data_IF_025498789628
#
_entry.id   IF_025498789628
#
_cell.length_a   1.000
_cell.length_b   1.000
_cell.length_c   1.000
_cell.angle_alpha   90.00
_cell.angle_beta   90.00
_cell.angle_gamma   90.00
#
_symmetry.space_group_name_H-M   'P 1'
#
loop_
_entity.id
_entity.type
_entity.pdbx_description
1 polymer ?
#
# COMPACT_ATOMS: atom_id res chain seq x y z
N UNK A 1 4.11 12.95 -1.13
CA UNK A 1 3.69 11.28 -1.03
C UNK A 1 3.97 11.00 -3.11
N UNK A 2 4.75 10.22 -2.11
CA UNK A 2 5.79 9.19 -3.64
C UNK A 2 4.80 7.83 -3.99
N UNK A 3 4.05 7.45 -5.28
CA UNK A 3 4.04 6.33 -5.18
C UNK A 3 4.72 5.16 -5.70
N UNK A 4 4.31 4.15 -4.35
CA UNK A 4 5.01 2.98 -4.31
C UNK A 4 4.85 2.18 -5.48
N UNK A 5 3.54 2.06 -5.21
CA UNK A 5 2.97 0.97 -6.31
C UNK A 5 1.47 1.30 -6.63
N UNK A 6 1.59 1.22 -8.46
CA UNK A 6 0.54 2.25 -9.04
C UNK A 6 -0.45 0.77 -9.33
N UNK A 7 -1.58 0.50 -10.35
CA UNK A 7 -1.98 -0.34 -10.82
C UNK A 7 -1.22 -1.45 -11.14
N UNK A 8 -0.45 -1.09 -11.95
CA UNK A 8 0.19 -2.38 -12.90
C UNK A 8 1.01 -3.16 -11.81
N UNK A 9 0.99 -2.84 -10.58
CA UNK A 9 1.85 -3.41 -9.54
C UNK A 9 2.92 -3.46 -9.27
N UNK A 10 3.56 -2.24 -10.19
CA UNK A 10 5.26 -2.13 -9.91
C UNK A 10 5.56 -1.75 -8.54
N UNK A 11 6.45 -2.15 -8.38
CA UNK A 11 6.73 -1.33 -6.60
C UNK A 11 8.11 -0.82 -6.83
N UNK A 12 8.14 -0.02 -6.24
CA UNK A 12 9.65 0.93 -6.31
C UNK A 12 10.52 0.69 -5.21
N UNK A 13 10.47 -0.48 -4.74
CA UNK A 13 11.52 -1.18 -3.70
C UNK A 13 11.27 -2.51 -3.82
N UNK A 14 12.24 -3.73 -3.11
CA UNK A 14 12.45 -4.93 -3.23
C UNK A 14 10.70 -5.56 -2.66
N UNK A 15 10.58 -5.97 -2.68
CA UNK A 15 9.31 -6.26 -2.09
C UNK A 15 8.93 -7.99 -2.68
N UNK A 16 8.79 -8.20 -1.16
CA UNK A 16 8.77 -9.87 -0.97
C UNK A 16 7.83 -10.69 -1.93
N UNK A 17 6.83 -9.70 -2.19
CA UNK A 17 5.56 -9.83 -2.83
C UNK A 17 5.23 -9.85 -4.29
N UNK A 18 6.32 -9.07 -4.54
CA UNK A 18 6.65 -8.69 -6.16
C UNK A 18 7.44 -9.00 -6.65
N UNK A 19 7.80 -10.49 -6.45
CA UNK A 19 9.28 -11.10 -7.26
C UNK A 19 9.10 -10.48 -8.46
N UNK A 20 10.14 -10.66 -9.07
CA UNK A 20 11.00 -9.87 -10.84
C UNK A 20 10.12 -8.73 -11.14
N UNK A 21 8.86 -7.80 -10.31
CA UNK A 21 8.53 -6.85 -10.79
C UNK A 21 8.43 -5.74 -9.80
N UNK A 22 9.85 -5.23 -9.66
CA UNK A 22 10.10 -4.14 -8.98
C UNK A 22 11.89 -3.44 -9.78
N UNK A 23 11.87 -2.27 -9.05
CA UNK A 23 13.03 -1.03 -9.04
C UNK A 23 14.12 -2.10 -9.13
N UNK A 24 14.46 -2.79 -8.13
CA UNK A 24 15.71 -3.89 -8.02
C UNK A 24 15.69 -4.46 -8.57
N UNK A 25 15.03 -5.90 -9.08
CA UNK A 25 14.90 -6.97 -9.44
C UNK A 25 15.08 -6.49 -11.20
N UNK A 26 14.27 -5.90 -11.95
CA UNK A 26 14.23 -5.58 -13.07
C UNK A 26 14.80 -4.32 -13.66
N UNK A 27 14.65 -3.22 -12.86
CA UNK A 27 14.52 -1.78 -12.42
C UNK A 27 16.11 -1.17 -12.61
N UNK A 28 16.25 -0.29 -12.17
CA UNK A 28 17.73 0.33 -11.69
C UNK A 28 18.58 -0.43 -11.09
N UNK A 29 18.18 -1.03 -10.42
CA UNK A 29 19.02 -1.91 -9.32
C UNK A 29 18.85 -1.23 -7.76
N UNK A 30 17.86 -0.39 -7.73
CA UNK A 30 17.92 0.65 -6.34
C UNK A 30 16.66 0.37 -5.65
N UNK A 31 16.88 1.04 -4.56
CA UNK A 31 15.12 1.00 -4.00
C UNK A 31 15.38 1.82 -3.45
N UNK A 32 14.60 2.41 -4.64
CA UNK A 32 14.31 4.40 -4.80
C UNK A 32 13.38 4.54 -3.47
N UNK A 33 12.26 4.18 -2.71
CA UNK A 33 11.56 4.15 -1.47
C UNK A 33 12.67 4.74 -0.40
N UNK A 34 13.55 3.71 -0.23
CA UNK A 34 14.54 3.61 1.10
C UNK A 34 15.22 5.27 0.95
N UNK A 35 15.86 5.63 -0.44
CA UNK A 35 17.01 6.58 -0.89
C UNK A 35 16.26 7.42 -1.10
N UNK A 36 14.87 8.16 -1.63
CA UNK A 36 13.86 9.23 -1.53
C UNK A 36 13.88 9.75 0.25
N UNK A 37 13.54 8.28 0.62
CA UNK A 37 13.33 8.96 2.07
C UNK A 37 14.18 9.46 2.99
N UNK A 38 15.28 8.61 2.91
CA UNK A 38 16.81 8.92 3.59
C UNK A 38 17.36 10.51 2.75
N UNK A 39 16.87 10.84 1.93
CA UNK A 39 17.40 12.09 0.83
C UNK A 39 16.72 12.83 1.69
N UNK A 40 15.07 12.56 1.71
CA UNK A 40 13.75 13.90 2.27
C UNK A 40 14.44 14.11 3.90
N UNK A 41 14.30 13.12 4.97
CA UNK A 41 14.89 13.59 5.91
C UNK A 41 15.86 13.58 6.36
N UNK A 42 16.81 13.96 5.68
CA UNK A 42 18.30 13.71 6.09
C UNK A 42 18.44 15.57 5.89
N UNK A 43 17.94 16.57 5.01
CA UNK A 43 17.74 17.54 4.52
C UNK A 43 16.47 18.33 4.95
N UNK A 44 15.59 18.59 5.44
CA UNK A 44 14.11 18.93 5.90
C UNK A 44 13.49 18.21 6.94
N UNK A 45 12.51 18.95 7.41
CA UNK A 45 11.29 18.69 8.13
C UNK A 45 10.03 18.13 7.45
N UNK A 46 10.23 17.66 5.78
CA UNK A 46 9.01 17.69 5.15
C UNK A 46 8.32 16.14 5.64
N UNK A 47 7.48 16.10 5.73
CA UNK A 47 6.52 14.79 5.59
C UNK A 47 6.88 13.71 4.93
N UNK A 48 7.73 12.24 4.89
CA UNK A 48 7.58 11.57 3.98
C UNK A 48 6.48 10.79 3.97
N UNK A 49 5.81 10.71 2.68
CA UNK A 49 4.56 9.93 2.40
C UNK A 49 4.43 9.05 1.43
N UNK A 50 4.03 7.80 1.38
CA UNK A 50 3.53 7.04 -0.01
C UNK A 50 2.06 6.60 0.11
N UNK A 51 2.20 6.50 -1.45
CA UNK A 51 0.93 6.40 -1.99
C UNK A 51 0.90 4.87 -2.32
N UNK A 52 -0.32 4.07 -2.05
CA UNK A 52 -0.64 2.69 -2.13
C UNK A 52 -1.91 2.25 -3.36
N UNK A 53 -1.31 1.23 -4.29
CA UNK A 53 -2.97 0.78 -5.14
C UNK A 53 -3.46 -0.10 -4.36
N UNK A 54 -4.27 -0.64 -4.12
CA UNK A 54 -4.87 -1.33 -3.46
C UNK A 54 -4.81 -2.78 -4.38
N UNK A 55 -5.64 -2.22 -5.58
CA UNK A 55 -5.88 -3.70 -6.82
C UNK A 55 -4.62 -3.53 -7.68
N UNK A 56 -4.59 -4.51 -8.30
CA UNK A 56 -3.75 -4.63 -9.63
C UNK A 56 -4.00 -5.33 -10.84
N UNK A 57 -3.56 -4.87 -12.03
CA UNK A 57 -4.98 -4.76 -13.82
C UNK A 57 -4.43 -6.49 -13.61
N UNK A 58 -3.50 -7.34 -13.34
CA UNK A 58 -3.01 -8.05 -14.12
C UNK A 58 -2.71 -9.39 -12.69
N UNK A 59 -3.22 -8.71 -11.81
CA UNK A 59 -2.42 -9.80 -10.60
C UNK A 59 -3.61 -10.97 -10.63
N UNK A 60 -3.30 -12.18 -10.36
CA UNK A 60 -4.10 -13.36 -10.59
C UNK A 60 -4.95 -13.89 -9.79
N UNK A 61 -4.55 -13.33 -8.64
CA UNK A 61 -5.70 -13.22 -7.03
C UNK A 61 -6.57 -12.63 -6.87
N UNK A 62 -6.06 -11.36 -7.72
CA UNK A 62 -7.07 -9.96 -7.61
C UNK A 62 -8.08 -10.57 -8.89
N UNK A 63 -7.81 -11.26 -10.14
CA UNK A 63 -9.11 -11.36 -11.46
C UNK A 63 -9.25 -12.27 -10.49
N UNK A 64 -8.98 -13.50 -9.76
CA UNK A 64 -9.55 -14.46 -9.25
C UNK A 64 -10.32 -14.25 -8.00
N UNK A 65 -10.38 -13.85 -7.08
CA UNK A 65 -11.14 -12.99 -6.27
C UNK A 65 -12.38 -12.48 -6.78
N UNK A 66 -12.08 -11.93 -7.69
CA UNK A 66 -13.23 -11.29 -9.06
C UNK A 66 -14.37 -11.83 -9.28
N UNK A 67 -13.39 -13.16 -9.73
CA UNK A 67 -14.21 -14.15 -10.46
C UNK A 67 -15.23 -15.14 -9.34
N UNK A 68 -14.74 -14.81 -7.90
CA UNK A 68 -15.36 -15.32 -7.29
C UNK A 68 -16.22 -14.43 -5.99
N UNK A 69 -16.60 -13.38 -7.05
CA UNK A 69 -17.25 -12.10 -6.05
C UNK A 69 -17.11 -11.39 -5.39
N UNK A 70 -15.92 -11.21 -4.82
CA UNK A 70 -15.24 -10.91 -4.02
C UNK A 70 -15.49 -11.78 -2.57
N UNK A 71 -15.76 -12.68 -2.64
CA UNK A 71 -16.25 -13.93 -1.43
C UNK A 71 -14.89 -14.74 -0.62
N UNK A 72 -13.95 -14.32 -1.44
CA UNK A 72 -12.90 -14.95 -0.81
C UNK A 72 -11.92 -13.92 -0.82
N UNK A 73 -10.80 -13.76 -0.57
CA UNK A 73 -10.08 -12.82 0.15
C UNK A 73 -8.42 -12.94 -0.02
N UNK A 74 -7.99 -13.91 -1.11
CA UNK A 74 -7.02 -14.28 -1.20
C UNK A 74 -5.34 -13.44 -1.53
N UNK A 75 -6.35 -12.19 -2.63
CA UNK A 75 -5.29 -11.27 -2.87
C UNK A 75 -4.94 -10.43 -1.77
N UNK A 76 -6.07 -10.33 -0.79
CA UNK A 76 -5.73 -9.42 0.34
C UNK A 76 -4.91 -9.96 1.04
N UNK A 77 -4.84 -11.55 1.90
CA UNK A 77 -4.46 -12.48 2.70
C UNK A 77 -2.81 -12.59 1.89
N UNK A 78 -2.27 -12.63 0.94
CA UNK A 78 -1.33 -13.05 0.63
C UNK A 78 -0.70 -11.68 -0.32
N UNK A 79 -1.25 -10.79 -0.84
CA UNK A 79 -0.26 -9.82 -1.38
C UNK A 79 -0.21 -8.01 -1.03
N UNK A 80 -1.79 -7.93 -0.51
CA UNK A 80 -2.47 -6.52 -0.20
C UNK A 80 -1.54 -6.12 1.40
N UNK A 81 -2.04 -7.31 2.04
CA UNK A 81 -1.48 -7.12 3.36
C UNK A 81 -0.17 -6.75 3.85
N UNK A 82 0.54 -8.21 3.71
CA UNK A 82 2.05 -8.29 4.44
C UNK A 82 2.76 -7.50 3.32
N UNK A 83 2.13 -6.75 1.82
CA UNK A 83 3.17 -6.01 1.21
C UNK A 83 2.74 -4.31 2.16
N UNK A 84 1.45 -4.03 2.48
CA UNK A 84 1.40 -3.15 3.65
C UNK A 84 1.95 -2.72 4.46
N UNK A 85 2.28 -3.76 5.18
CA UNK A 85 2.68 -3.99 6.04
C UNK A 85 4.55 -3.81 6.48
N UNK A 86 4.94 -4.30 4.98
CA UNK A 86 6.28 -4.35 4.80
C UNK A 86 6.64 -2.85 4.43
N UNK A 87 6.22 -2.39 3.85
CA UNK A 87 6.00 -1.15 3.28
C UNK A 87 6.22 0.08 4.84
N UNK A 88 5.11 -0.28 5.68
CA UNK A 88 4.92 0.91 6.48
C UNK A 88 5.72 0.29 7.79
N UNK A 89 6.56 -1.10 7.68
CA UNK A 89 7.37 -0.82 8.67
C UNK A 89 9.23 -1.05 8.39
N UNK A 90 9.22 -0.99 7.54
CA UNK A 90 10.58 -0.52 6.47
C UNK A 90 10.78 0.86 6.48
N UNK A 91 9.49 1.48 5.83
CA UNK A 91 9.93 3.05 5.56
C UNK A 91 9.36 3.99 5.80
N UNK A 92 8.76 3.22 7.17
CA UNK A 92 7.93 4.23 7.93
C UNK A 92 7.66 5.72 7.76
N UNK A 93 6.36 5.77 6.70
CA UNK A 93 5.96 7.04 6.19
C UNK A 93 5.18 8.04 7.67
N UNK A 94 5.02 9.04 7.39
CA UNK A 94 4.18 9.63 7.73
C UNK A 94 2.58 10.23 7.19
N UNK A 95 2.57 9.64 6.03
CA UNK A 95 1.35 9.70 4.87
C UNK A 95 1.44 8.65 4.69
N UNK A 96 0.37 7.80 4.53
CA UNK A 96 -0.33 6.57 3.57
C UNK A 96 -1.67 6.40 2.94
N UNK A 97 -1.64 6.87 1.19
CA UNK A 97 -2.01 7.45 0.66
C UNK A 97 -3.11 6.01 -0.26
N UNK A 98 -4.25 5.68 -0.20
CA UNK A 98 -4.57 4.50 -0.27
C UNK A 98 -5.03 5.13 -2.12
N UNK A 99 -5.60 4.28 -3.08
CA UNK A 99 -6.34 4.28 -4.15
C UNK A 99 -6.25 2.77 -5.25
N UNK A 100 -7.37 2.97 -5.82
CA UNK A 100 -7.82 1.73 -6.42
C UNK A 100 -8.61 1.18 -5.50
N UNK A 101 -9.39 1.59 -5.10
CA UNK A 101 -10.50 0.83 -3.95
C UNK A 101 -12.05 1.16 -4.36
N UNK A 102 -12.20 1.57 -5.85
CA UNK A 102 -13.48 1.32 -6.26
C UNK A 102 -14.09 0.39 -7.30
N UNK A 103 -13.75 -0.96 -6.91
CA UNK A 103 -13.94 -1.75 -7.31
C UNK A 103 -14.81 -2.95 -6.26
N UNK A 104 -14.35 -2.51 -5.10
CA UNK A 104 -14.85 -3.38 -3.79
C UNK A 104 -14.73 -3.23 -2.85
N UNK A 105 -15.78 -3.20 -1.70
CA UNK A 105 -16.17 -2.63 -0.34
C UNK A 105 -14.82 -2.58 0.30
N UNK A 106 -14.75 -2.41 1.55
CA UNK A 106 -13.47 -1.62 2.74
C UNK A 106 -13.61 -3.20 3.51
N UNK A 107 -15.02 -3.64 3.44
CA UNK A 107 -14.86 -5.55 4.07
C UNK A 107 -13.86 -6.30 3.12
N UNK A 108 -14.42 -5.92 1.69
CA UNK A 108 -12.95 -6.85 0.90
C UNK A 108 -11.23 -6.62 1.13
N UNK A 109 -11.39 -5.40 1.30
CA UNK A 109 -10.13 -4.53 1.51
C UNK A 109 -9.67 -4.86 3.19
N UNK A 110 -9.97 -5.82 3.95
CA UNK A 110 -10.06 -6.10 4.64
C UNK A 110 -9.37 -4.11 5.83
N UNK A 111 -10.40 -3.45 5.13
CA UNK A 111 -9.56 -1.74 5.70
C UNK A 111 -9.63 -1.33 7.01
N UNK A 112 -10.66 -1.42 7.64
CA UNK A 112 -10.96 -1.40 8.85
C UNK A 112 -9.56 -2.54 10.01
N UNK A 113 -9.27 -3.37 9.77
CA UNK A 113 -8.21 -4.20 10.68
C UNK A 113 -6.72 -3.92 10.36
N UNK A 114 -6.73 -3.01 9.33
CA UNK A 114 -5.32 -2.58 8.71
C UNK A 114 -5.19 -1.06 9.50
N UNK A 115 -6.39 -0.13 9.22
CA UNK A 115 -5.93 0.96 9.61
C UNK A 115 -6.22 1.08 11.38
N UNK A 116 -6.76 -0.26 12.21
CA UNK A 116 -6.86 -0.36 13.17
C UNK A 116 -5.23 -0.63 13.73
N UNK A 117 -4.74 -1.15 13.36
CA UNK A 117 -3.29 -1.77 13.71
C UNK A 117 -2.42 -0.62 13.12
N UNK A 118 -2.49 0.18 11.96
CA UNK A 118 -1.62 1.40 11.67
C UNK A 118 -1.95 2.32 12.75
N UNK A 119 -3.10 2.49 13.62
CA UNK A 119 -3.18 4.03 14.52
C UNK A 119 -3.21 2.82 15.78
N UNK A 120 -3.29 2.22 16.06
CA UNK A 120 -2.52 1.56 17.56
C UNK A 120 -1.66 0.60 17.74
N UNK A 121 -0.93 -0.19 16.86
CA UNK A 121 0.42 -0.89 17.00
C UNK A 121 1.59 -0.37 16.37
N UNK A 122 1.24 -0.19 14.88
CA UNK A 122 2.60 0.25 13.54
C UNK A 122 3.78 1.35 14.65
N UNK A 123 4.78 1.15 13.72
CA UNK A 123 5.43 2.27 15.02
C UNK A 123 5.49 3.42 14.47
N UNK A 124 4.26 3.95 13.23
CA UNK A 124 4.46 5.37 12.72
C UNK A 124 3.04 5.91 13.40
N UNK A 125 2.20 5.49 14.37
CA UNK A 125 0.88 5.14 14.78
C UNK A 125 0.82 6.57 15.31
N UNK A 126 1.57 7.58 16.32
CA UNK A 126 1.52 9.25 16.52
C UNK A 126 1.66 9.80 15.37
N UNK A 127 1.61 9.07 14.09
CA UNK A 127 2.32 10.61 12.98
C UNK A 127 1.88 10.19 11.81
N UNK A 128 1.14 8.99 11.89
CA UNK A 128 0.83 8.86 10.49
C UNK A 128 -0.40 9.15 10.32
N UNK A 129 -0.80 9.57 8.97
CA UNK A 129 -2.52 9.97 8.08
C UNK A 129 -2.77 8.99 7.12
N UNK A 130 -3.89 8.82 6.58
CA UNK A 130 -4.75 8.24 5.89
C UNK A 130 -5.51 9.41 5.35
N UNK A 131 -5.67 8.98 4.19
CA UNK A 131 -6.70 9.18 3.19
C UNK A 131 -8.17 8.19 3.32
N UNK A 132 -9.24 8.57 2.30
CA UNK A 132 -10.55 8.31 2.96
C UNK A 132 -11.06 7.59 1.71
N UNK A 133 -9.77 6.56 0.51
CA UNK A 133 -10.05 5.63 0.05
C UNK A 133 -10.06 4.21 -0.06
N UNK A 134 -10.45 3.85 1.00
CA UNK A 134 -10.30 2.69 1.76
C UNK A 134 -11.03 1.44 1.33
N UNK A 135 -12.18 1.69 0.25
CA UNK A 135 -13.40 0.55 -0.12
C UNK A 135 -14.56 1.62 -0.86
N UNK A 136 -14.95 1.03 -1.72
CA UNK A 136 -16.33 1.85 -2.08
C UNK A 136 -17.16 2.25 -1.04
N UNK A 137 -17.41 3.52 -1.67
CA UNK A 137 -18.21 4.10 -0.69
C UNK A 137 -17.80 4.82 0.63
N UNK A 138 -16.42 4.42 0.99
CA UNK A 138 -15.28 5.50 1.90
C UNK A 138 -15.63 6.84 1.60
N UNK A 139 -15.32 6.96 0.33
CA UNK A 139 -14.97 8.45 0.54
C UNK A 139 -15.66 9.39 0.25
N UNK A 140 -15.49 10.55 1.40
CA UNK A 140 -16.48 11.84 2.00
C UNK A 140 -16.72 11.58 2.80
N UNK A 141 -16.98 10.14 3.81
CA UNK A 141 -17.85 9.39 4.65
C UNK A 141 -17.21 8.96 5.86
N UNK A 142 -15.64 8.72 5.75
CA UNK A 142 -14.38 8.09 7.20
C UNK A 142 -13.36 9.10 6.50
N UNK A 143 -12.85 9.12 7.79
CA UNK A 143 -11.94 10.32 7.60
C UNK A 143 -10.95 10.05 9.19
#
# INVERSE_FOLDING_TARGET
>A
VLTSKHHDGYTLWPSKYSFGWNSVDVGPKRDIIKELASAVRSVSDLKFGLYYSLFEWFNRMWIDDKLHLLLQQHYVDYKVRPEQMELVQEYLPEILWSDGDWEAPAKYWRSEEFIAWLYNESPVRETIVTNDRWGFGTACMHG
#
